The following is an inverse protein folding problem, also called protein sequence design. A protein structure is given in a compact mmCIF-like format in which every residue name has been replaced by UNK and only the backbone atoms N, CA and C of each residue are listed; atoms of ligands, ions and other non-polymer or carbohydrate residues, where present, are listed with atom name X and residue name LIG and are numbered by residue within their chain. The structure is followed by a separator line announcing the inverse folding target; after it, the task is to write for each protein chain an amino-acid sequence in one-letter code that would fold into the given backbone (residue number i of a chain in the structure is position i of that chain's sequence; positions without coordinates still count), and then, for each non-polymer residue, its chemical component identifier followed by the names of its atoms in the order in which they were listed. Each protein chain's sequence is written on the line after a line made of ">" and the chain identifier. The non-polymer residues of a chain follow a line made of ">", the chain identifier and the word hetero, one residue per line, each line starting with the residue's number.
data_IF_188136597909
#
_entry.id   IF_188136597909
#
_cell.length_a   1.000
_cell.length_b   1.000
_cell.length_c   1.000
_cell.angle_alpha   90.00
_cell.angle_beta   90.00
_cell.angle_gamma   90.00
#
_symmetry.space_group_name_H-M   'P 1'
#
loop_
_entity.id
_entity.type
_entity.pdbx_description
1 polymer ?
#
# COMPACT_ATOMS: atom_id res chain seq x y z
N UNK A 1 -6.20 -4.79 31.64
CA UNK A 1 -7.94 -4.84 31.48
C UNK A 1 -7.65 -4.33 29.91
N UNK A 2 -7.12 -3.15 29.59
CA UNK A 2 -6.71 -3.72 27.70
C UNK A 2 -6.78 -5.09 26.66
N UNK A 3 -6.77 -6.00 27.36
CA UNK A 3 -5.93 -6.87 26.50
C UNK A 3 -7.50 -8.03 26.24
N UNK A 4 -8.42 -7.51 27.00
CA UNK A 4 -9.79 -8.11 27.13
C UNK A 4 -10.70 -7.24 26.23
N UNK A 5 -10.58 -6.33 26.32
CA UNK A 5 -10.73 -5.44 24.91
C UNK A 5 -10.33 -5.93 23.74
N UNK A 6 -9.32 -5.80 23.43
CA UNK A 6 -8.83 -6.84 22.10
C UNK A 6 -9.16 -8.02 22.14
N UNK A 7 -9.22 -8.86 22.83
CA UNK A 7 -10.20 -10.24 22.48
C UNK A 7 -11.71 -10.15 22.56
N UNK A 8 -12.40 -9.25 23.24
CA UNK A 8 -13.68 -9.25 22.83
C UNK A 8 -13.51 -8.55 21.52
N UNK A 9 -12.83 -7.72 20.75
CA UNK A 9 -12.73 -6.81 19.46
C UNK A 9 -12.38 -7.97 18.56
N UNK A 10 -11.24 -8.59 18.72
CA UNK A 10 -11.18 -10.25 17.78
C UNK A 10 -11.77 -11.07 17.90
N UNK A 11 -12.11 -11.58 18.85
CA UNK A 11 -14.04 -12.27 18.71
C UNK A 11 -15.22 -11.46 18.17
N UNK A 12 -15.35 -9.95 18.06
CA UNK A 12 -16.57 -9.42 17.15
C UNK A 12 -15.80 -9.62 15.75
N UNK A 13 -14.96 -9.38 15.52
CA UNK A 13 -14.49 -9.08 14.14
C UNK A 13 -14.51 -11.11 13.07
N UNK A 14 -13.99 -12.13 14.39
CA UNK A 14 -13.79 -13.00 13.59
C UNK A 14 -15.16 -13.56 13.50
N UNK A 15 -16.45 -13.38 14.56
CA UNK A 15 -17.43 -13.65 14.48
C UNK A 15 -18.11 -12.88 13.22
N UNK A 16 -18.00 -11.73 12.82
CA UNK A 16 -18.54 -10.68 11.57
C UNK A 16 -18.20 -11.19 10.45
N UNK A 17 -16.79 -12.18 10.39
CA UNK A 17 -16.16 -12.39 9.08
C UNK A 17 -16.46 -14.10 9.20
N UNK A 18 -17.31 -14.49 9.83
CA UNK A 18 -17.69 -15.17 9.68
C UNK A 18 -18.99 -16.01 9.16
N UNK A 19 -19.97 -14.25 9.89
CA UNK A 19 -21.32 -14.45 9.16
C UNK A 19 -21.51 -13.74 7.74
N UNK A 20 -20.39 -12.97 7.41
CA UNK A 20 -19.92 -12.66 6.49
C UNK A 20 -20.18 -13.66 4.96
N UNK A 21 -18.95 -14.33 5.39
CA UNK A 21 -18.65 -15.44 4.58
C UNK A 21 -19.20 -16.85 4.66
N UNK A 22 -19.63 -17.42 6.11
CA UNK A 22 -20.64 -18.30 6.36
C UNK A 22 -22.20 -18.36 5.99
N UNK A 23 -22.62 -17.02 6.34
CA UNK A 23 -24.13 -17.33 6.55
C UNK A 23 -24.63 -16.51 5.24
N UNK A 24 -24.40 -15.03 4.56
CA UNK A 24 -25.18 -14.29 3.90
C UNK A 24 -24.47 -14.68 2.50
N UNK A 25 -23.00 -14.94 2.38
CA UNK A 25 -22.81 -15.21 0.70
C UNK A 25 -22.51 -16.54 0.31
N UNK A 26 -23.17 -17.57 1.15
CA UNK A 26 -22.51 -18.83 0.85
C UNK A 26 -22.98 -19.30 -0.37
N UNK A 27 -23.66 -19.40 -1.12
CA UNK A 27 -23.32 -19.40 -2.72
C UNK A 27 -23.37 -18.15 -3.78
N UNK A 28 -22.07 -18.57 -4.68
CA UNK A 28 -21.32 -17.18 -5.47
C UNK A 28 -22.70 -16.91 -6.72
N UNK A 29 -23.36 -15.61 -6.36
CA UNK A 29 -24.03 -15.54 -7.51
C UNK A 29 -23.48 -13.78 -7.88
N UNK A 30 -23.60 -12.89 -8.99
CA UNK A 30 -23.55 -11.62 -9.15
C UNK A 30 -24.51 -11.02 -8.39
N UNK A 31 -23.47 -10.33 -7.26
CA UNK A 31 -24.87 -8.92 -6.74
C UNK A 31 -24.64 -8.13 -7.69
N UNK A 32 -26.37 -7.82 -7.48
CA UNK A 32 -26.57 -6.39 -8.04
C UNK A 32 -25.99 -5.34 -7.25
N UNK A 33 -25.84 -4.35 -8.25
CA UNK A 33 -25.30 -2.98 -7.86
C UNK A 33 -26.04 -2.28 -6.72
N UNK A 34 -27.03 -2.55 -6.14
CA UNK A 34 -28.31 -2.13 -5.18
C UNK A 34 -28.22 -3.76 -4.13
N UNK A 35 -27.48 -4.19 -4.39
CA UNK A 35 -27.82 -5.11 -3.40
C UNK A 35 -26.29 -5.03 -2.77
N UNK A 36 -25.19 -4.65 -3.66
CA UNK A 36 -23.92 -4.45 -2.97
C UNK A 36 -23.62 -2.84 -2.74
N UNK A 37 -24.41 -2.22 -2.99
CA UNK A 37 -24.57 -0.60 -2.28
C UNK A 37 -25.48 -0.93 -0.64
N UNK A 38 -26.37 -1.75 -0.77
CA UNK A 38 -27.08 -1.72 0.17
C UNK A 38 -26.19 -2.73 1.74
N UNK A 39 -25.16 -4.18 1.00
CA UNK A 39 -24.58 -4.41 1.92
C UNK A 39 -23.36 -3.34 2.53
N UNK A 40 -22.79 -2.39 1.41
CA UNK A 40 -21.65 -1.50 1.72
C UNK A 40 -22.53 -0.59 2.54
N UNK A 41 -23.70 0.21 2.74
CA UNK A 41 -24.71 0.93 3.64
C UNK A 41 -24.19 0.48 4.95
N UNK A 42 -24.77 -0.84 4.80
CA UNK A 42 -25.00 -1.60 6.39
C UNK A 42 -23.66 -1.79 7.26
N UNK A 43 -22.64 -2.21 6.30
CA UNK A 43 -21.07 -2.27 6.88
C UNK A 43 -20.77 -0.70 7.23
N UNK A 44 -21.03 0.12 6.34
CA UNK A 44 -20.67 1.43 6.67
C UNK A 44 -21.62 1.96 8.30
N UNK A 45 -22.65 1.69 8.39
CA UNK A 45 -23.46 2.01 9.62
C UNK A 45 -23.42 1.59 10.49
N UNK A 46 -22.90 0.07 10.54
CA UNK A 46 -22.48 -1.16 11.47
C UNK A 46 -20.49 -0.15 12.35
N UNK A 47 -19.83 0.34 11.34
CA UNK A 47 -18.82 1.64 11.52
C UNK A 47 -18.61 2.79 12.33
N UNK A 48 -20.09 3.17 12.11
CA UNK A 48 -20.57 4.28 12.75
C UNK A 48 -21.17 4.16 14.23
N UNK A 49 -21.63 2.85 14.16
CA UNK A 49 -22.36 2.32 15.42
C UNK A 49 -21.12 2.11 16.33
N UNK A 50 -20.12 1.16 15.81
CA UNK A 50 -18.54 1.54 16.18
C UNK A 50 -17.76 2.36 16.92
N UNK A 51 -18.07 3.56 15.97
CA UNK A 51 -17.59 4.75 16.84
C UNK A 51 -18.20 5.53 17.67
N UNK A 52 -19.45 5.29 17.92
CA UNK A 52 -20.44 5.67 18.82
C UNK A 52 -19.95 4.91 20.09
N UNK A 53 -19.31 3.87 20.04
CA UNK A 53 -19.07 2.91 21.01
C UNK A 53 -17.88 3.12 21.36
N UNK A 54 -17.12 3.91 20.52
CA UNK A 54 -15.36 4.21 20.53
C UNK A 54 -15.33 5.65 21.46
N UNK A 55 -16.48 6.40 21.26
CA UNK A 55 -16.74 8.26 22.12
C UNK A 55 -17.24 7.34 23.59
N UNK A 56 -18.15 6.27 24.07
CA UNK A 56 -18.26 5.84 25.47
C UNK A 56 -17.04 5.36 25.64
N UNK A 57 -16.18 4.26 25.37
CA UNK A 57 -15.02 3.61 25.68
C UNK A 57 -14.23 4.79 26.07
N UNK A 58 -13.89 5.80 25.23
CA UNK A 58 -13.00 6.46 25.63
C UNK A 58 -13.22 7.50 27.20
N UNK A 59 -14.53 7.99 26.86
CA UNK A 59 -15.23 8.86 27.73
C UNK A 59 -14.76 8.34 29.47
N UNK A 60 -16.01 6.84 29.15
CA UNK A 60 -15.61 6.59 30.37
C UNK A 60 -14.73 6.04 31.26
N UNK A 61 -13.55 5.79 30.48
CA UNK A 61 -12.12 5.13 30.43
C UNK A 61 -12.51 3.41 30.83
N UNK A 62 -13.38 2.75 30.15
CA UNK A 62 -13.83 1.53 29.79
C UNK A 62 -12.11 0.76 29.70
N UNK A 63 -12.07 -0.67 30.32
CA UNK A 63 -10.94 -0.71 30.61
C UNK A 63 -9.63 0.13 30.61
N UNK A 64 -9.65 1.56 30.80
CA UNK A 64 -8.50 2.11 31.45
C UNK A 64 -8.37 2.99 30.40
N UNK A 65 -9.29 2.74 28.84
CA UNK A 65 -9.08 3.45 28.06
C UNK A 65 -8.59 5.41 28.31
N UNK A 66 -8.26 6.05 27.23
CA UNK A 66 -7.70 7.30 27.37
C UNK A 66 -7.06 7.70 28.37
N UNK A 67 -7.16 6.39 29.83
CA UNK A 67 -5.71 6.93 30.60
C UNK A 67 -4.01 6.75 30.60
N UNK A 68 -4.02 5.77 29.69
CA UNK A 68 -2.77 4.93 29.46
C UNK A 68 -2.11 5.94 28.04
N UNK A 69 -2.79 6.77 27.43
CA UNK A 69 -1.82 6.90 25.89
C UNK A 69 -0.57 8.00 26.17
N UNK A 70 -0.32 8.98 25.21
CA UNK A 70 1.04 10.00 25.07
C UNK A 70 0.08 10.61 25.34
N UNK A 71 -0.90 10.92 25.40
CA UNK A 71 -1.83 12.30 26.02
C UNK A 71 -3.43 11.50 26.30
N UNK A 72 -4.03 12.16 27.55
CA UNK A 72 -5.26 11.80 28.03
C UNK A 72 -6.30 12.33 27.18
N UNK A 73 -6.99 11.12 26.18
CA UNK A 73 -7.87 11.30 25.21
C UNK A 73 -9.53 11.42 25.44
N UNK A 74 -10.08 12.77 25.00
CA UNK A 74 -11.05 12.39 25.31
C UNK A 74 -12.54 11.48 24.48
N UNK A 75 -13.52 11.21 24.74
CA UNK A 75 -14.48 10.54 23.90
C UNK A 75 -15.02 11.23 22.76
N UNK A 76 -14.87 12.11 22.31
CA UNK A 76 -14.81 13.52 21.60
C UNK A 76 -13.90 13.08 20.53
N UNK A 77 -12.46 13.33 21.14
CA UNK A 77 -11.31 13.28 20.47
C UNK A 77 -10.88 11.78 19.96
N UNK A 78 -11.35 10.94 20.25
CA UNK A 78 -11.14 8.97 19.82
C UNK A 78 -11.88 9.25 19.28
N UNK A 79 -13.34 9.54 19.18
CA UNK A 79 -14.44 9.17 18.25
C UNK A 79 -14.18 10.05 16.77
N UNK A 80 -13.54 11.03 16.93
CA UNK A 80 -12.59 12.38 15.72
C UNK A 80 -11.53 11.56 15.23
N UNK A 81 -11.11 10.77 15.72
CA UNK A 81 -9.84 9.84 15.20
C UNK A 81 -10.34 8.89 14.65
N UNK A 82 -11.31 7.93 15.67
CA UNK A 82 -11.60 6.72 14.45
C UNK A 82 -12.39 6.64 13.15
N UNK A 83 -13.16 7.91 13.40
CA UNK A 83 -13.68 8.17 12.29
C UNK A 83 -12.98 8.98 11.10
N UNK A 84 -12.14 10.11 11.51
CA UNK A 84 -10.94 9.92 10.19
C UNK A 84 -10.03 8.83 10.05
N UNK A 85 -9.63 8.35 10.56
CA UNK A 85 -8.98 7.13 10.31
C UNK A 85 -9.72 5.91 9.34
N UNK A 86 -11.04 5.81 9.79
CA UNK A 86 -12.32 5.29 8.57
C UNK A 86 -12.07 5.87 7.81
N UNK A 87 -12.06 7.08 7.52
CA UNK A 87 -12.40 7.69 5.92
C UNK A 87 -11.10 7.46 5.38
N UNK A 88 -10.44 7.87 5.78
CA UNK A 88 -8.70 7.73 5.17
C UNK A 88 -8.73 6.32 4.93
N UNK A 89 -8.64 5.05 5.42
CA UNK A 89 -8.62 4.14 5.19
C UNK A 89 -9.31 3.57 4.18
N UNK A 90 -10.75 3.73 4.43
CA UNK A 90 -11.81 3.54 3.22
C UNK A 90 -11.76 3.93 1.86
N UNK A 91 -11.09 5.38 1.86
CA UNK A 91 -10.69 5.89 0.40
C UNK A 91 -10.19 5.43 0.12
N UNK A 92 -8.62 4.73 0.90
CA UNK A 92 -7.42 4.30 0.07
C UNK A 92 -7.66 2.26 -0.06
N UNK A 93 -8.15 2.17 0.58
CA UNK A 93 -8.73 0.67 0.36
C UNK A 93 -9.33 0.40 -1.33
N UNK A 94 -9.93 1.88 -1.47
CA UNK A 94 -10.68 1.52 -3.18
C UNK A 94 -8.92 1.25 -3.80
N UNK A 95 -8.09 1.77 -4.08
CA UNK A 95 -7.31 1.34 -4.65
C UNK A 95 -6.84 0.16 -4.33
N UNK A 96 -7.08 -0.66 -3.56
CA UNK A 96 -6.75 -2.05 -3.68
C UNK A 96 -7.57 -2.68 -4.29
N UNK A 97 -8.89 -2.49 -4.03
CA UNK A 97 -9.95 -3.60 -4.79
C UNK A 97 -8.92 -3.22 -6.94
N UNK A 98 -8.98 -2.14 -7.24
CA UNK A 98 -8.48 -2.46 -8.36
C UNK A 98 -7.49 -3.05 -8.49
N UNK A 99 -6.08 -3.51 -8.01
CA UNK A 99 -5.36 -4.28 -7.97
C UNK A 99 -6.00 -5.61 -8.27
N UNK A 100 -6.92 -6.20 -6.51
CA UNK A 100 -6.96 -7.29 -6.54
C UNK A 100 -8.03 -7.75 -8.08
N UNK A 101 -8.66 -7.15 -8.57
CA UNK A 101 -9.44 -7.09 -9.70
C UNK A 101 -8.71 -7.48 -10.78
N UNK A 102 -7.36 -6.80 -11.25
CA UNK A 102 -6.39 -6.98 -12.40
C UNK A 102 -6.13 -8.14 -12.00
N UNK A 103 -5.47 -8.28 -10.62
CA UNK A 103 -4.91 -9.89 -10.81
C UNK A 103 -6.01 -11.26 -10.69
N UNK A 104 -6.97 -10.94 -10.45
CA UNK A 104 -7.97 -11.78 -10.48
C UNK A 104 -8.45 -11.77 -12.28
N UNK A 105 -8.31 -10.86 -13.16
CA UNK A 105 -8.72 -10.67 -14.75
C UNK A 105 -7.44 -11.52 -15.31
N UNK A 106 -6.19 -10.76 -14.72
CA UNK A 106 -5.10 -11.31 -15.84
C UNK A 106 -4.89 -13.01 -15.25
N UNK A 107 -5.18 -13.50 -14.12
CA UNK A 107 -4.57 -15.34 -13.74
C UNK A 107 -6.35 -15.76 -13.52
N UNK A 108 -7.10 -14.58 -14.84
CA UNK A 108 -8.73 -15.65 -14.99
C UNK A 108 -8.89 -16.41 -13.89
N UNK A 109 -9.33 -15.57 -13.10
CA UNK A 109 -9.54 -16.62 -11.82
C UNK A 109 -11.18 -16.98 -11.73
N UNK A 110 -11.97 -17.92 -11.80
CA UNK A 110 -13.30 -18.15 -11.79
C UNK A 110 -13.68 -17.39 -10.80
N UNK A 111 -15.05 -16.62 -10.70
CA UNK A 111 -16.03 -16.08 -9.67
C UNK A 111 -16.02 -16.82 -8.38
N UNK A 112 -15.90 -18.29 -8.33
CA UNK A 112 -16.41 -19.23 -7.01
C UNK A 112 -15.37 -19.08 -6.51
N UNK A 113 -13.87 -18.96 -6.99
CA UNK A 113 -12.95 -18.95 -5.98
C UNK A 113 -12.45 -17.75 -5.46
N UNK A 114 -12.88 -16.89 -6.11
CA UNK A 114 -12.31 -15.43 -5.98
C UNK A 114 -13.04 -14.89 -4.37
N UNK A 115 -14.03 -15.63 -3.86
CA UNK A 115 -14.48 -15.37 -2.81
C UNK A 115 -13.74 -15.77 -1.88
N UNK A 116 -12.90 -17.55 -1.77
CA UNK A 116 -11.78 -17.51 -1.01
C UNK A 116 -11.13 -17.12 -0.60
N UNK A 117 -10.20 -16.65 -2.31
CA UNK A 117 -8.92 -15.84 -2.05
C UNK A 117 -9.29 -14.45 -1.10
N UNK A 118 -10.75 -13.67 -1.28
CA UNK A 118 -10.48 -12.82 -0.99
C UNK A 118 -10.80 -12.99 1.09
N UNK A 119 -11.25 -14.41 1.25
CA UNK A 119 -11.40 -14.46 2.78
C UNK A 119 -10.08 -14.74 3.10
N UNK A 120 -8.80 -15.50 2.59
CA UNK A 120 -7.91 -15.78 3.30
C UNK A 120 -7.04 -14.54 2.89
N UNK A 121 -7.40 -13.57 2.05
CA UNK A 121 -7.04 -12.13 1.81
C UNK A 121 -6.97 -11.14 2.86
N UNK A 122 -8.30 -11.14 3.13
CA UNK A 122 -8.71 -10.59 4.50
C UNK A 122 -7.98 -10.95 5.63
N UNK A 123 -7.79 -12.05 5.68
CA UNK A 123 -7.58 -12.45 7.26
C UNK A 123 -5.79 -11.89 7.20
N UNK A 124 -5.31 -12.48 6.28
CA UNK A 124 -3.72 -12.58 6.12
C UNK A 124 -3.47 -10.56 6.46
N UNK A 125 -4.54 -9.66 5.16
CA UNK A 125 -4.23 -8.18 5.59
C UNK A 125 -4.59 -8.15 7.25
N UNK A 126 -5.53 -8.17 7.57
CA UNK A 126 -5.44 -8.49 9.61
C UNK A 126 -3.98 -8.27 10.09
N UNK A 127 -3.57 -9.38 10.35
CA UNK A 127 -2.50 -9.49 11.07
C UNK A 127 -1.31 -9.09 10.57
N UNK A 128 -0.86 -8.65 8.52
CA UNK A 128 -0.13 -8.40 8.51
C UNK A 128 0.27 -6.57 8.93
N UNK A 129 -1.18 -6.13 8.94
CA UNK A 129 -1.52 -4.55 9.31
C UNK A 129 -1.04 -4.71 10.46
N UNK A 130 -1.74 -5.22 11.61
CA UNK A 130 -1.58 -5.41 12.52
C UNK A 130 0.06 -5.57 13.37
N UNK A 131 0.57 -6.44 12.46
CA UNK A 131 2.34 -6.11 12.68
C UNK A 131 2.58 -4.82 12.02
N UNK A 132 2.60 -4.45 10.89
CA UNK A 132 2.99 -3.07 10.51
C UNK A 132 2.61 -2.24 11.30
N UNK A 133 1.20 -1.88 11.74
CA UNK A 133 0.85 -0.71 12.77
C UNK A 133 1.72 -0.67 14.16
N UNK A 134 1.74 -2.25 14.37
CA UNK A 134 2.70 -2.21 15.97
C UNK A 134 4.46 -1.75 15.52
N UNK A 135 4.60 -2.18 14.69
CA UNK A 135 6.32 -1.99 14.20
C UNK A 135 6.41 -0.29 14.21
N UNK A 136 4.89 0.53 13.13
CA UNK A 136 5.18 1.84 12.95
C UNK A 136 4.98 2.68 13.99
N UNK A 137 3.83 2.53 15.24
CA UNK A 137 4.21 2.99 16.32
C UNK A 137 5.54 3.00 17.08
N UNK A 138 5.79 1.75 16.99
CA UNK A 138 7.57 1.53 17.54
C UNK A 138 8.55 2.75 16.90
N UNK A 139 8.12 2.52 15.92
CA UNK A 139 9.57 2.89 14.79
C UNK A 139 8.77 4.90 14.88
N UNK A 140 7.77 5.43 14.95
CA UNK A 140 7.37 6.48 15.47
C UNK A 140 7.96 7.33 16.67
N UNK A 141 7.30 6.45 17.92
CA UNK A 141 8.03 6.56 19.40
C UNK A 141 9.25 6.64 19.77
N UNK A 142 10.24 6.03 18.79
CA UNK A 142 11.33 5.75 19.30
C UNK A 142 12.25 6.68 18.03
N UNK A 143 11.32 7.34 16.96
CA UNK A 143 12.30 7.56 16.35
C UNK A 143 11.88 9.78 15.69
N UNK A 144 11.57 10.48 16.43
CA UNK A 144 10.96 11.73 16.00
C UNK A 144 10.97 12.15 14.55
N UNK A 145 12.19 12.07 13.64
CA UNK A 145 12.66 12.53 12.51
C UNK A 145 11.63 11.95 11.56
N UNK A 146 11.21 10.41 11.91
CA UNK A 146 10.44 9.66 11.29
C UNK A 146 9.15 10.21 10.10
N UNK A 147 8.72 10.93 11.47
CA UNK A 147 7.07 12.01 10.73
C UNK A 147 7.57 12.27 9.60
N UNK A 148 8.79 13.13 9.26
CA UNK A 148 9.37 13.91 7.99
C UNK A 148 9.63 12.79 7.16
N UNK A 149 9.92 12.19 7.40
CA UNK A 149 10.19 10.66 6.70
C UNK A 149 8.75 10.31 5.72
N UNK A 150 8.09 10.06 6.56
CA UNK A 150 7.07 9.63 6.25
C UNK A 150 5.93 10.85 5.55
N UNK A 151 6.02 11.98 6.39
CA UNK A 151 5.89 13.31 5.10
C UNK A 151 6.00 13.35 3.96
N UNK A 152 7.26 13.43 3.97
CA UNK A 152 7.99 13.69 2.22
C UNK A 152 7.36 12.33 1.48
N UNK A 153 7.19 10.81 1.93
CA UNK A 153 7.09 9.85 1.40
C UNK A 153 5.70 10.06 0.59
N UNK A 154 4.49 10.76 1.49
CA UNK A 154 2.88 10.49 1.57
C UNK A 154 3.46 11.99 0.14
N UNK A 155 3.47 13.21 0.39
CA UNK A 155 4.21 13.79 -0.57
C UNK A 155 4.47 13.76 -2.15
N UNK A 156 5.27 12.74 -1.86
CA UNK A 156 6.07 11.96 -3.09
C UNK A 156 5.51 11.42 -3.53
N UNK A 157 4.17 10.31 -3.09
CA UNK A 157 3.34 9.32 -3.99
C UNK A 157 2.25 10.16 -4.28
N UNK A 158 1.54 11.37 -3.93
CA UNK A 158 0.85 12.27 -4.31
C UNK A 158 1.08 12.58 -5.49
N UNK A 159 2.17 13.33 -5.83
CA UNK A 159 2.91 13.80 -7.03
C UNK A 159 3.01 12.98 -8.14
N UNK A 160 3.80 11.72 -7.46
CA UNK A 160 3.65 10.50 -8.34
C UNK A 160 2.43 10.09 -9.28
N UNK A 161 1.13 10.40 -8.26
CA UNK A 161 -0.13 9.65 -8.71
C UNK A 161 -0.76 10.91 -9.69
N UNK A 162 -0.46 12.10 -9.70
CA UNK A 162 -0.54 12.86 -10.36
C UNK A 162 -0.11 12.95 -11.80
N UNK A 163 1.54 12.95 -11.71
CA UNK A 163 2.12 12.94 -12.85
C UNK A 163 1.96 11.50 -13.47
N UNK A 164 1.91 10.28 -13.71
CA UNK A 164 1.49 9.39 -13.84
C UNK A 164 -0.10 9.56 -14.83
N UNK A 165 0.09 9.98 -15.80
CA UNK A 165 -0.96 9.78 -16.92
C UNK A 165 -1.26 8.77 -17.07
N UNK A 166 -2.19 7.68 -16.32
CA UNK A 166 -3.03 6.30 -17.04
C UNK A 166 -1.91 5.75 -17.81
N UNK A 167 -0.71 5.23 -16.85
CA UNK A 167 0.01 3.91 -16.42
C UNK A 167 -0.92 2.61 -16.42
N UNK A 168 -1.24 1.71 -16.93
CA UNK A 168 -2.30 0.19 -17.00
C UNK A 168 -1.04 -0.27 -16.26
N UNK A 169 -1.70 -0.51 -15.31
CA UNK A 169 -0.60 -1.47 -13.89
C UNK A 169 -0.42 -2.69 -14.86
N UNK A 170 0.42 -3.23 -14.99
CA UNK A 170 1.13 -4.12 -15.86
C UNK A 170 1.58 -5.39 -14.55
N UNK A 171 0.78 -6.21 -14.39
CA UNK A 171 0.98 -7.09 -13.04
C UNK A 171 2.12 -8.32 -13.41
N UNK A 172 2.52 -8.30 -14.85
CA UNK A 172 3.78 -8.72 -15.72
C UNK A 172 5.34 -8.22 -14.79
N UNK A 173 5.49 -6.91 -14.04
CA UNK A 173 6.16 -6.38 -14.25
C UNK A 173 7.07 -6.42 -12.74
N UNK A 174 5.96 -7.32 -11.46
CA UNK A 174 6.09 -7.21 -10.70
C UNK A 174 7.18 -8.44 -10.23
N UNK A 175 8.18 -7.88 -9.28
CA UNK A 175 9.21 -8.99 -8.86
C UNK A 175 8.86 -9.93 -8.08
N UNK A 176 7.88 -10.05 -7.53
CA UNK A 176 7.34 -10.98 -6.22
C UNK A 176 6.60 -12.00 -7.65
N UNK A 177 6.13 -11.45 -8.45
CA UNK A 177 5.43 -12.58 -10.02
C UNK A 177 6.48 -13.39 -10.27
N UNK A 178 7.47 -12.91 -10.30
CA UNK A 178 8.70 -13.50 -10.86
C UNK A 178 9.71 -14.39 -9.79
N UNK A 179 9.15 -13.87 -8.48
CA UNK A 179 10.04 -14.39 -7.37
C UNK A 179 9.15 -16.22 -7.67
N UNK A 180 7.71 -15.67 -7.14
CA UNK A 180 7.00 -16.68 -7.16
C UNK A 180 7.14 -18.15 -8.15
N UNK A 181 6.78 -17.79 -9.49
CA UNK A 181 7.49 -18.61 -10.75
C UNK A 181 8.84 -19.39 -10.51
N UNK A 182 9.79 -18.70 -9.71
CA UNK A 182 11.51 -19.32 -9.59
C UNK A 182 11.32 -20.42 -8.42
N UNK A 183 10.39 -20.21 -7.08
CA UNK A 183 11.33 -20.99 -5.91
C UNK A 183 10.21 -21.99 -6.13
N UNK A 184 8.47 -22.20 -6.94
CA UNK A 184 8.05 -23.35 -6.85
C UNK A 184 6.91 -23.78 -8.20
N UNK A 185 7.12 -25.16 -8.65
CA UNK A 185 6.59 -25.80 -9.63
C UNK A 185 5.09 -24.69 -9.41
N UNK A 186 4.67 -24.35 -10.42
CA UNK A 186 2.97 -24.09 -10.23
C UNK A 186 2.36 -25.35 -11.46
N UNK A 187 0.85 -25.94 -11.08
CA UNK A 187 0.23 -26.35 -11.88
C UNK A 187 -0.46 -25.49 -12.84
N UNK A 188 -0.11 -26.12 -13.94
CA UNK A 188 -1.50 -25.07 -15.22
C UNK A 188 -2.64 -25.23 -15.25
N UNK A 189 -3.34 -25.56 -14.41
CA UNK A 189 -4.70 -25.58 -14.37
C UNK A 189 -5.06 -24.94 -12.46
N UNK A 190 -6.32 -24.29 -12.77
CA UNK A 190 -6.81 -24.03 -11.16
C UNK A 190 -7.37 -25.87 -10.98
N UNK A 191 -7.05 -26.20 -9.60
CA UNK A 191 -7.24 -27.82 -8.93
C UNK A 191 -8.69 -27.27 -8.50
N UNK A 192 -9.98 -27.24 -8.50
CA UNK A 192 -11.20 -26.62 -7.51
C UNK A 192 -10.29 -25.07 -6.60
N UNK A 193 -10.70 -25.47 -5.28
CA UNK A 193 -10.79 -24.58 -4.30
C UNK A 193 -9.35 -24.56 -3.63
N UNK A 194 -8.89 -25.93 -3.69
CA UNK A 194 -7.57 -25.46 -3.16
C UNK A 194 -6.31 -25.28 -3.67
N UNK A 195 -5.51 -24.36 -2.36
CA UNK A 195 -4.33 -23.79 -2.42
C UNK A 195 -3.05 -24.68 -2.79
N UNK A 196 -2.70 -25.68 -2.21
CA UNK A 196 -1.79 -27.08 -2.81
C UNK A 196 -2.89 -27.84 -2.96
N UNK A 197 -1.45 -28.47 -4.01
CA UNK A 197 -2.30 -29.99 -4.05
C UNK A 197 -1.08 -30.80 -4.42
N UNK A 198 -1.44 -32.18 -4.00
CA UNK A 198 -0.36 -32.64 -4.03
C UNK A 198 -0.35 -33.71 -5.74
N UNK A 199 0.63 -33.83 -6.20
CA UNK A 199 1.04 -34.45 -7.37
C UNK A 199 1.82 -34.90 -7.58
N UNK A 200 2.56 -36.37 -8.03
CA UNK A 200 3.54 -36.80 -8.04
C UNK A 200 4.52 -37.28 -7.19
N UNK A 201 3.69 -37.32 -6.10
CA UNK A 201 4.09 -37.40 -3.93
C UNK A 201 5.26 -35.99 -4.36
N UNK A 202 5.22 -35.39 -4.84
CA UNK A 202 5.55 -33.69 -4.09
C UNK A 202 4.17 -32.49 -4.05
N UNK A 203 4.35 -31.65 -3.13
CA UNK A 203 3.14 -30.62 -2.74
C UNK A 203 3.41 -29.58 -4.04
N UNK A 204 2.27 -29.56 -4.67
CA UNK A 204 2.23 -28.30 -6.33
C UNK A 204 1.24 -27.46 -5.33
N UNK A 205 2.07 -25.81 -5.20
CA UNK A 205 0.81 -24.87 -5.08
C UNK A 205 -0.41 -24.24 -6.15
N UNK A 206 -1.33 -24.40 -6.21
CA UNK A 206 -2.24 -23.87 -7.49
C UNK A 206 -2.14 -22.03 -7.71
N UNK A 207 -2.62 -22.18 -8.61
CA UNK A 207 -2.35 -20.48 -9.43
C UNK A 207 -3.17 -19.76 -8.40
N UNK A 208 -3.98 -20.21 -7.47
CA UNK A 208 -4.79 -19.72 -6.67
C UNK A 208 -4.36 -19.01 -5.52
N UNK A 209 -3.31 -19.53 -4.96
CA UNK A 209 -2.12 -19.46 -3.90
C UNK A 209 -1.52 -18.72 -4.24
N UNK A 210 -0.91 -18.47 -5.38
CA UNK A 210 -0.37 -17.52 -6.31
C UNK A 210 -0.59 -15.78 -6.25
N UNK A 211 -2.02 -16.03 -6.66
CA UNK A 211 -3.05 -14.84 -6.35
C UNK A 211 -3.28 -14.25 -5.00
N UNK A 212 -3.57 -15.35 -4.36
CA UNK A 212 -3.14 -14.59 -2.73
C UNK A 212 -2.25 -14.16 -2.14
N UNK A 213 -0.82 -14.59 -2.66
CA UNK A 213 0.48 -13.81 -2.21
C UNK A 213 0.54 -12.73 -3.16
N UNK A 214 -0.04 -12.22 -4.25
CA UNK A 214 0.19 -11.34 -5.02
C UNK A 214 -0.76 -10.14 -4.02
N UNK A 215 -2.20 -10.71 -3.89
CA UNK A 215 -2.98 -9.35 -3.08
C UNK A 215 -2.46 -9.17 -2.03
N UNK A 216 -2.15 -10.24 -1.13
CA UNK A 216 -1.00 -9.92 0.46
C UNK A 216 -0.09 -8.69 -0.16
N UNK A 217 0.93 -9.00 -0.72
CA UNK A 217 2.10 -8.60 -1.13
C UNK A 217 1.56 -6.87 -1.60
N UNK A 218 0.88 -7.24 -2.29
CA UNK A 218 0.02 -5.37 -2.60
C UNK A 218 -0.29 -4.70 -1.59
N UNK A 219 -0.99 -5.68 -0.90
CA UNK A 219 -1.90 -4.39 0.37
C UNK A 219 -0.21 -3.99 1.38
N UNK A 220 1.09 -4.56 1.51
CA UNK A 220 1.77 -4.29 2.21
C UNK A 220 2.86 -3.33 1.58
N UNK A 221 2.48 -2.96 0.31
CA UNK A 221 3.00 -1.77 -0.64
C UNK A 221 1.90 -0.75 -0.65
N UNK A 222 0.77 -1.10 -0.31
CA UNK A 222 0.05 0.02 0.06
C UNK A 222 -0.20 0.51 1.38
N UNK A 223 0.12 -0.05 2.30
CA UNK A 223 0.49 -0.20 3.40
C UNK A 223 1.94 1.36 3.88
N UNK A 224 2.78 1.58 3.40
CA UNK A 224 3.65 2.15 2.92
C UNK A 224 2.94 3.05 2.85
N UNK A 225 1.76 4.04 2.49
CA UNK A 225 1.34 5.32 2.19
C UNK A 225 0.03 5.22 2.79
N UNK A 226 -0.59 4.12 3.54
CA UNK A 226 -1.68 4.50 4.55
C UNK A 226 -1.17 4.39 5.90
N UNK A 227 -0.21 3.79 6.10
CA UNK A 227 0.32 3.46 7.75
C UNK A 227 0.60 4.81 8.35
N UNK A 228 1.37 5.57 7.36
CA UNK A 228 1.89 6.95 7.83
C UNK A 228 0.78 7.81 7.63
N UNK A 229 -0.17 8.01 6.83
CA UNK A 229 -1.41 8.36 6.60
C UNK A 229 -2.24 8.45 8.13
N UNK A 230 -2.60 7.29 8.28
CA UNK A 230 -3.48 7.20 9.86
C UNK A 230 -2.71 7.58 10.94
N UNK A 231 -0.90 7.20 11.17
CA UNK A 231 -0.33 7.90 12.03
C UNK A 231 -0.48 9.95 12.22
N UNK A 232 -0.94 10.23 11.22
CA UNK A 232 -0.88 11.72 11.01
C UNK A 232 -2.34 12.03 12.05
N UNK A 233 -3.31 11.39 12.25
CA UNK A 233 -4.46 11.37 12.54
C UNK A 233 -4.33 10.94 14.25
N UNK A 234 -3.57 9.39 14.20
CA UNK A 234 -3.60 9.05 15.61
C UNK A 234 -2.79 8.01 16.10
N UNK A 235 -1.80 7.88 16.83
CA UNK A 235 -0.99 7.16 17.48
C UNK A 235 -1.08 6.21 18.09
N UNK A 236 -2.62 6.00 19.03
CA UNK A 236 -3.37 4.98 19.45
C UNK A 236 -3.89 3.89 18.60
N UNK A 237 -3.03 2.71 19.04
CA UNK A 237 -3.04 1.44 18.00
C UNK A 237 -4.49 1.06 18.51
N UNK A 238 -4.98 1.38 19.27
CA UNK A 238 -6.31 0.57 18.88
C UNK A 238 -6.99 1.34 18.17
N UNK A 239 -7.11 2.69 17.88
CA UNK A 239 -8.22 3.50 17.34
C UNK A 239 -7.29 3.27 15.43
N UNK A 240 -5.84 3.67 15.85
CA UNK A 240 -5.41 2.45 14.05
C UNK A 240 -6.00 1.57 13.92
N UNK A 241 -5.78 0.35 14.45
CA UNK A 241 -6.12 -0.90 13.59
C UNK A 241 -7.95 -1.09 13.64
N UNK A 242 -8.86 -0.38 14.86
CA UNK A 242 -9.82 -0.81 14.59
C UNK A 242 -10.71 0.02 13.47
N UNK A 243 -10.07 1.14 13.34
CA UNK A 243 -10.51 2.16 12.30
C UNK A 243 -10.18 1.29 10.50
N UNK A 244 -9.14 0.74 10.62
CA UNK A 244 -8.46 0.17 9.53
C UNK A 244 -9.34 -0.97 9.72
N UNK A 245 -9.61 -1.70 10.34
CA UNK A 245 -10.84 -3.42 10.17
C UNK A 245 -11.66 -2.75 9.60
N UNK A 246 -12.27 -1.69 10.33
CA UNK A 246 -13.28 -1.15 9.59
C UNK A 246 -13.38 -0.63 8.05
N UNK A 247 -13.03 -0.20 7.85
CA UNK A 247 -12.73 0.34 6.81
C UNK A 247 -12.79 -0.91 5.82
N UNK A 248 -12.07 -2.08 5.90
CA UNK A 248 -11.59 -3.34 5.22
C UNK A 248 -12.59 -3.71 5.25
N UNK A 249 -13.49 -4.24 6.40
CA UNK A 249 -14.92 -4.90 6.22
C UNK A 249 -16.01 -4.12 5.15
N UNK A 250 -16.30 -5.25 4.63
CA UNK A 250 -17.50 -5.11 3.83
C UNK A 250 -16.82 -4.67 1.91
N UNK A 251 -15.52 -4.52 1.64
CA UNK A 251 -14.63 -4.18 0.61
C UNK A 251 -15.32 -5.47 -0.52
N UNK A 252 -15.26 -6.62 0.25
CA UNK A 252 -15.88 -8.10 -0.72
C UNK A 252 -17.18 -7.26 -1.62
N UNK A 253 -18.19 -7.31 -0.61
CA UNK A 253 -19.59 -6.49 -1.13
C UNK A 253 -19.50 -5.21 -2.10
N UNK A 254 -18.49 -4.69 -1.52
CA UNK A 254 -18.22 -3.02 -2.57
C UNK A 254 -17.24 -3.66 -3.37
N UNK A 255 -16.32 -4.77 -4.09
CA UNK A 255 -15.79 -5.17 -5.20
C UNK A 255 -16.57 -5.77 -6.39
N UNK A 256 -17.48 -6.52 -6.12
CA UNK A 256 -19.14 -6.25 -6.59
C UNK A 256 -19.59 -5.39 -7.28
N UNK A 257 -20.06 -4.56 -6.37
CA UNK A 257 -20.55 -2.89 -6.83
C UNK A 257 -19.50 -2.73 -8.07
N UNK A 258 -18.62 -1.65 -7.26
CA UNK A 258 -17.29 -1.24 -7.71
C UNK A 258 -16.98 -1.81 -9.04
N UNK A 259 -16.43 -2.80 -9.35
CA UNK A 259 -15.95 -3.10 -10.57
C UNK A 259 -16.46 -2.75 -11.80
N UNK A 260 -18.07 -2.40 -12.08
CA UNK A 260 -18.59 -2.13 -12.82
C UNK A 260 -18.99 -0.74 -12.86
N UNK A 261 -18.84 -0.16 -11.37
CA UNK A 261 -18.57 1.51 -11.56
C UNK A 261 -17.47 2.15 -11.63
N UNK A 262 -16.04 1.30 -11.37
CA UNK A 262 -14.68 1.82 -11.52
C UNK A 262 -14.55 2.75 -12.54
N UNK A 263 -14.97 2.73 -13.55
CA UNK A 263 -14.59 3.26 -15.10
C UNK A 263 -15.22 5.10 -14.80
N UNK A 264 -16.01 5.15 -13.62
CA UNK A 264 -17.26 6.41 -13.54
C UNK A 264 -16.73 7.44 -12.26
N UNK A 265 -15.45 6.88 -11.78
CA UNK A 265 -14.65 7.69 -10.79
C UNK A 265 -12.99 7.99 -11.17
N UNK A 266 -13.06 8.65 -12.28
CA UNK A 266 -11.58 9.04 -12.68
C UNK A 266 -11.14 9.91 -11.73
N UNK A 267 -11.42 10.77 -11.50
CA UNK A 267 -11.45 11.87 -9.92
C UNK A 267 -11.57 11.39 -8.85
N UNK A 268 -11.38 10.45 -8.64
CA UNK A 268 -11.33 9.35 -7.11
C UNK A 268 -9.99 9.32 -6.97
N UNK A 269 -9.22 8.82 -7.91
CA UNK A 269 -7.68 8.97 -7.66
C UNK A 269 -6.66 10.34 -7.51
N UNK A 270 -7.30 11.27 -8.68
CA UNK A 270 -7.22 12.38 -7.99
C UNK A 270 -6.93 13.53 -6.46
N UNK A 271 -8.21 13.09 -5.89
CA UNK A 271 -8.40 13.34 -4.61
C UNK A 271 -7.38 12.59 -3.79
N UNK A 272 -7.25 11.02 -4.05
CA UNK A 272 -6.49 10.46 -2.81
C UNK A 272 -5.46 10.81 -3.05
N UNK A 273 -4.80 11.69 -4.00
CA UNK A 273 -3.72 11.76 -4.31
C UNK A 273 -3.53 13.42 -3.29
N UNK A 274 -4.71 14.18 -3.65
CA UNK A 274 -4.60 15.35 -2.78
C UNK A 274 -4.55 15.34 -1.34
N UNK A 275 -5.56 14.32 -0.81
CA UNK A 275 -5.52 13.44 0.19
C UNK A 275 -4.17 13.29 1.06
N UNK A 276 -3.78 12.85 0.06
CA UNK A 276 -1.80 11.95 0.61
C UNK A 276 -0.81 13.26 0.41
N UNK A 277 -1.11 14.19 -0.17
CA UNK A 277 -0.27 15.38 0.16
C UNK A 277 -0.78 16.03 0.77
N UNK A 278 -1.76 16.27 1.18
CA UNK A 278 -2.23 17.20 2.61
C UNK A 278 -1.91 16.37 3.98
N UNK A 279 -2.12 15.24 4.11
CA UNK A 279 -1.55 14.28 5.37
C UNK A 279 0.08 14.29 5.25
N UNK A 280 0.76 14.09 3.98
CA UNK A 280 2.19 14.69 3.92
C UNK A 280 2.41 16.04 4.64
N UNK A 281 1.74 17.35 4.37
CA UNK A 281 2.05 18.55 4.61
C UNK A 281 1.78 18.33 6.24
N UNK A 282 0.86 18.46 6.39
CA UNK A 282 0.41 17.95 7.94
C UNK A 282 1.82 17.28 8.92
N UNK A 283 1.98 16.14 8.15
CA UNK A 283 3.03 15.52 9.35
C UNK A 283 4.44 16.28 9.22
N UNK A 284 4.50 16.81 8.08
CA UNK A 284 6.23 17.38 7.57
C UNK A 284 5.87 19.04 9.23
N UNK A 285 4.72 19.70 9.46
CA UNK A 285 4.12 20.53 9.70
C UNK A 285 3.89 20.09 11.67
N UNK A 286 3.74 19.02 11.54
CA UNK A 286 3.95 18.71 13.22
C UNK A 286 3.91 19.22 14.12
N UNK A 287 5.45 19.32 14.22
CA UNK A 287 6.03 20.27 15.40
C UNK A 287 5.89 21.90 15.46
N UNK A 288 5.61 22.45 14.31
CA UNK A 288 5.35 23.75 14.03
C UNK A 288 3.98 24.37 14.08
N UNK A 289 2.88 23.67 13.73
CA UNK A 289 1.74 23.86 13.77
C UNK A 289 0.32 22.33 13.83
N UNK A 290 0.59 22.07 14.77
CA UNK A 290 -0.29 21.03 14.92
C UNK A 290 -2.04 21.44 14.26
N UNK A 291 -2.27 21.05 12.68
CA UNK A 291 -3.46 21.25 12.33
C UNK A 291 -4.70 20.02 13.70
N UNK A 292 -5.96 21.22 13.66
CA UNK A 292 -6.61 20.38 14.39
C UNK A 292 -7.50 19.54 14.02
N UNK A 293 -8.28 18.12 14.61
CA UNK A 293 -8.28 17.00 14.09
C UNK A 293 -9.86 17.10 12.97
N UNK A 294 -10.57 18.49 13.92
CA UNK A 294 -11.65 18.71 13.05
C UNK A 294 -11.50 19.54 11.69
N UNK A 295 -10.23 20.18 11.60
CA UNK A 295 -10.52 21.24 10.20
C UNK A 295 -9.09 19.80 9.83
N UNK A 296 -8.63 19.15 10.01
CA UNK A 296 -8.08 18.12 8.92
C UNK A 296 -9.09 17.27 8.38
N UNK A 297 -10.52 17.03 9.44
CA UNK A 297 -11.66 16.17 8.98
C UNK A 297 -12.21 16.87 7.64
N UNK A 298 -12.58 17.59 8.44
CA UNK A 298 -13.43 18.94 7.14
C UNK A 298 -12.61 19.22 5.84
N UNK A 299 -11.23 19.09 5.78
CA UNK A 299 -10.71 19.09 4.79
C UNK A 299 -10.35 17.81 3.87
N UNK A 300 -10.24 16.45 4.44
CA UNK A 300 -10.24 15.76 4.15
C UNK A 300 -11.87 15.01 3.64
N UNK A 301 -12.92 15.28 4.31
CA UNK A 301 -14.25 15.02 3.65
C UNK A 301 -14.71 16.30 2.19
N UNK A 302 -13.81 17.48 2.34
CA UNK A 302 -14.05 18.09 0.91
C UNK A 302 -13.36 17.74 -0.30
N UNK A 303 -12.25 17.50 0.37
CA UNK A 303 -11.58 16.87 -0.95
C UNK A 303 -12.04 15.45 -1.37
N UNK A 304 -12.61 14.76 -0.77
CA UNK A 304 -13.01 13.06 -1.58
C UNK A 304 -14.84 13.69 -1.89
N UNK A 305 -15.21 14.41 -1.12
CA UNK A 305 -16.40 15.12 -1.91
C UNK A 305 -16.56 15.59 -2.80
N UNK A 306 -15.32 16.86 -3.16
CA UNK A 306 -15.55 17.38 -4.80
C UNK A 306 -15.04 16.18 -5.71
N UNK A 307 -14.14 14.98 -5.49
CA UNK A 307 -13.73 14.57 -5.83
C UNK A 307 -15.36 13.31 -5.87
N UNK A 308 -15.70 12.95 -5.38
CA UNK A 308 -17.00 12.31 -5.82
C UNK A 308 -17.80 13.29 -6.79
N UNK A 309 -18.37 14.19 -6.40
CA UNK A 309 -18.71 15.60 -7.30
C UNK A 309 -18.45 15.63 -8.48
N UNK A 310 -17.29 15.82 -8.56
CA UNK A 310 -16.52 16.21 -10.14
C UNK A 310 -16.57 14.73 -10.80
N UNK A 311 -16.26 13.77 -10.29
CA UNK A 311 -16.65 12.56 -10.74
C UNK A 311 -18.16 12.02 -11.71
N UNK A 312 -19.20 12.69 -10.71
CA UNK A 312 -20.41 12.45 -10.90
C UNK A 312 -21.15 13.60 -12.29
N UNK A 313 -20.20 14.82 -11.86
CA UNK A 313 -21.01 15.39 -12.93
C UNK A 313 -20.06 15.85 -14.39
N UNK A 314 -18.66 15.12 -14.17
CA UNK A 314 -17.93 15.23 -15.30
C UNK A 314 -18.38 13.84 -16.56
N UNK A 315 -19.20 13.21 -16.14
CA UNK A 315 -20.05 12.10 -16.93
C UNK A 315 -20.14 12.55 -18.27
N UNK A 316 -20.33 13.98 -18.94
CA UNK A 316 -21.35 14.03 -20.40
C UNK A 316 -20.42 15.01 -21.12
N UNK A 317 -18.59 15.06 -21.41
CA UNK A 317 -18.16 15.45 -22.25
C UNK A 317 -16.45 14.70 -23.08
N UNK A 318 -16.64 13.41 -22.53
CA UNK A 318 -15.57 12.90 -23.53
C UNK A 318 -16.42 11.64 -24.06
N UNK A 319 -16.00 11.51 -25.31
CA UNK A 319 -16.34 9.73 -26.12
C UNK A 319 -15.66 9.06 -25.34
N UNK A 320 -15.86 7.76 -24.98
CA UNK A 320 -15.70 7.03 -24.50
C UNK A 320 -14.65 6.70 -25.21
N UNK A 321 -13.21 6.21 -24.95
CA UNK A 321 -12.65 5.81 -25.94
C UNK A 321 -11.85 4.20 -25.69
N UNK A 322 -12.64 3.52 -25.98
CA UNK A 322 -12.89 1.61 -25.46
C UNK A 322 -11.03 1.85 -24.83
N UNK A 323 -10.72 1.17 -24.23
CA UNK A 323 -9.31 0.48 -24.44
C UNK A 323 -9.10 -0.47 -24.83
N UNK A 324 -10.06 -1.15 -25.46
CA UNK A 324 -9.76 -2.29 -26.76
C UNK A 324 -10.41 -1.60 -27.83
N UNK A 325 -9.11 -1.01 -28.45
CA UNK A 325 -9.14 -0.66 -30.12
C UNK A 325 -8.06 -1.97 -30.30
N UNK A 326 -8.21 -3.08 -30.91
CA UNK A 326 -7.60 -3.93 -31.79
C UNK A 326 -6.44 -3.71 -31.97
N UNK A 327 -5.25 -4.22 -31.59
CA UNK A 327 -4.11 -4.52 -31.91
C UNK A 327 -2.83 -3.63 -31.39
N UNK A 328 -2.83 -3.01 -29.97
CA UNK A 328 -1.58 -2.97 -29.29
C UNK A 328 -0.62 -4.11 -28.37
N UNK A 329 -1.46 -5.24 -28.63
CA UNK A 329 -1.08 -6.28 -26.94
C UNK A 329 0.03 -7.12 -27.90
N UNK A 330 0.88 -6.91 -28.71
CA UNK A 330 2.27 -7.42 -29.14
C UNK A 330 3.72 -6.71 -29.58
N UNK A 331 4.36 -6.91 -29.00
CA UNK A 331 5.49 -5.85 -29.27
C UNK A 331 6.23 -5.16 -28.40
N UNK A 332 6.28 -5.08 -26.93
CA UNK A 332 7.40 -4.96 -26.06
C UNK A 332 8.20 -5.66 -26.40
N UNK A 333 9.26 -4.96 -27.15
CA UNK A 333 10.72 -6.23 -27.83
C UNK A 333 11.22 -6.18 -26.22
N UNK A 334 12.02 -7.32 -26.25
CA UNK A 334 12.63 -7.80 -25.13
C UNK A 334 13.51 -6.83 -24.84
N UNK A 335 14.23 -5.84 -25.45
CA UNK A 335 14.95 -4.95 -25.47
C UNK A 335 14.43 -3.23 -24.11
N UNK A 336 13.45 -3.40 -24.37
CA UNK A 336 12.65 -2.47 -23.44
C UNK A 336 12.71 -2.74 -22.51
N UNK A 337 12.03 -4.08 -21.82
CA UNK A 337 11.90 -4.84 -20.98
C UNK A 337 13.07 -4.95 -20.25
N UNK A 338 14.22 -5.01 -20.73
CA UNK A 338 15.63 -5.46 -20.05
C UNK A 338 16.06 -3.72 -19.75
N UNK A 339 16.11 -2.95 -20.19
CA UNK A 339 16.35 -1.42 -20.19
C UNK A 339 15.59 -0.71 -18.79
N UNK A 340 13.93 -0.93 -18.94
CA UNK A 340 13.21 -0.72 -17.25
C UNK A 340 13.95 -1.73 -16.26
N UNK A 341 13.90 -2.75 -16.44
CA UNK A 341 14.53 -3.67 -15.43
C UNK A 341 16.22 -2.70 -14.83
N UNK A 342 16.92 -2.65 -15.79
CA UNK A 342 18.13 -2.26 -15.32
C UNK A 342 17.66 -0.75 -15.00
N UNK A 343 17.18 0.17 -15.37
CA UNK A 343 17.03 1.46 -14.77
C UNK A 343 16.41 1.76 -13.60
N UNK A 344 15.40 1.20 -13.13
CA UNK A 344 14.81 0.21 -11.78
C UNK A 344 16.05 -0.48 -11.12
N UNK A 345 16.20 -0.91 -11.41
CA UNK A 345 17.30 -2.08 -10.25
C UNK A 345 18.34 -1.37 -9.72
N UNK A 346 19.08 -0.39 -11.12
CA UNK A 346 20.33 0.54 -11.00
C UNK A 346 19.54 1.77 -10.31
N UNK A 347 18.45 2.31 -10.70
CA UNK A 347 18.37 3.73 -9.75
C UNK A 347 17.91 3.38 -8.29
N UNK A 348 17.65 1.99 -7.45
CA UNK A 348 17.19 2.06 -6.31
C UNK A 348 18.80 1.71 -5.76
N UNK A 349 19.80 1.16 -6.33
CA UNK A 349 21.28 1.06 -5.79
C UNK A 349 21.63 1.83 -5.59
N UNK A 350 22.05 3.32 -6.64
CA UNK A 350 22.21 3.84 -6.58
C UNK A 350 21.82 4.90 -5.62
N UNK A 351 20.72 5.28 -5.06
CA UNK A 351 19.53 6.63 -4.14
C UNK A 351 20.13 5.72 -3.17
N UNK A 352 20.25 4.30 -2.59
CA UNK A 352 20.73 3.69 -1.93
C UNK A 352 22.32 4.17 -1.04
N UNK A 353 22.81 4.08 -2.81
CA UNK A 353 24.15 4.21 -1.89
C UNK A 353 24.43 6.29 -1.91
N UNK A 354 23.61 6.96 -2.13
CA UNK A 354 23.61 7.94 -2.19
C UNK A 354 22.93 8.37 -0.31
N UNK A 355 21.83 7.82 -0.05
CA UNK A 355 21.35 7.46 1.18
C UNK A 355 22.15 7.34 2.26
N UNK A 356 23.55 6.19 2.01
CA UNK A 356 24.77 6.16 2.50
C UNK A 356 26.02 6.81 2.53
N UNK A 357 25.56 8.19 1.78
CA UNK A 357 26.47 9.03 2.10
C UNK A 357 26.52 9.84 3.35
N UNK A 358 25.10 9.82 3.68
CA UNK A 358 24.70 10.75 4.83
C UNK A 358 24.24 9.63 5.90
N UNK A 359 24.26 8.31 5.98
CA UNK A 359 24.15 7.42 6.96
C UNK A 359 25.16 6.32 6.82
N UNK A 360 26.37 6.37 8.17
CA UNK A 360 27.36 5.71 7.98
C UNK A 360 27.43 3.86 7.40
N UNK A 361 27.92 4.20 5.98
CA UNK A 361 27.55 3.19 5.79
C UNK A 361 28.69 3.01 4.01
N UNK A 362 28.64 1.80 3.49
CA UNK A 362 29.74 2.37 2.38
C UNK A 362 29.18 2.36 1.04
N UNK A 363 29.33 3.39 1.32
CA UNK A 363 28.76 4.52 0.06
C UNK A 363 29.60 4.38 -1.31
N UNK A 364 30.77 4.53 -0.72
CA UNK A 364 31.65 4.32 -1.82
C UNK A 364 31.87 3.13 -2.62
N UNK A 365 31.27 2.18 -2.46
CA UNK A 365 31.08 0.57 -3.24
C UNK A 365 29.51 0.70 -3.86
N UNK A 366 28.74 1.19 -3.12
CA UNK A 366 27.50 1.10 -3.03
C UNK A 366 27.24 1.79 -4.55
N UNK A 367 27.03 3.10 -4.72
CA UNK A 367 27.50 4.13 -5.45
C UNK A 367 28.05 4.10 -7.24
N UNK A 368 29.15 3.24 -7.56
CA UNK A 368 29.87 2.53 -8.53
C UNK A 368 29.00 1.51 -9.17
N UNK A 369 29.03 1.07 -7.71
CA UNK A 369 27.76 -0.63 -8.57
C UNK A 369 26.34 0.23 -9.68
N UNK A 370 25.66 0.59 -8.69
CA UNK A 370 24.53 1.22 -8.60
C UNK A 370 24.83 2.21 -10.73
N UNK A 371 25.72 2.86 -10.79
CA UNK A 371 26.07 3.45 -12.02
C UNK A 371 26.38 1.85 -12.79
N UNK A 372 27.17 0.92 -12.52
CA UNK A 372 27.95 0.16 -13.81
C UNK A 372 26.58 -0.66 -14.48
N UNK A 373 25.34 -0.96 -13.17
CA UNK A 373 24.22 -1.70 -13.62
C UNK A 373 23.64 -0.57 -15.12
N UNK A 374 23.16 0.41 -14.48
CA UNK A 374 22.77 1.30 -15.36
C UNK A 374 23.40 2.11 -16.39
N UNK A 375 24.75 1.87 -16.51
CA UNK A 375 25.81 1.81 -17.20
C UNK A 375 25.60 0.85 -18.52
N UNK A 376 25.51 -0.39 -18.18
CA UNK A 376 24.94 -1.07 -19.37
C UNK A 376 23.88 -0.85 -20.21
N UNK A 377 22.81 0.16 -20.01
CA UNK A 377 21.64 0.35 -20.55
C UNK A 377 21.68 2.05 -21.23
N UNK A 378 22.43 2.90 -20.15
CA UNK A 378 21.95 3.80 -20.02
C UNK A 378 23.76 4.70 -20.51
N UNK A 379 23.78 5.50 -21.68
CA UNK A 379 25.69 5.67 -21.76
C UNK A 379 25.47 7.15 -21.10
N UNK A 380 24.81 8.01 -20.17
CA UNK A 380 24.58 8.69 -19.30
C UNK A 380 25.56 8.35 -17.80
N UNK A 381 24.77 6.91 -17.62
CA UNK A 381 25.30 6.70 -15.80
C UNK A 381 26.81 5.71 -16.91
N UNK A 382 27.02 5.39 -17.75
CA UNK A 382 28.36 4.70 -18.64
C UNK A 382 29.59 5.94 -17.76
N UNK A 383 29.00 7.01 -18.78
CA UNK A 383 29.85 8.05 -18.19
C UNK A 383 30.63 8.33 -17.01
N UNK A 384 29.05 8.80 -16.21
CA UNK A 384 29.45 8.79 -15.06
C UNK A 384 30.50 7.93 -14.26
N UNK A 385 30.35 6.47 -14.74
CA UNK A 385 30.78 5.36 -13.59
C UNK A 385 32.25 5.57 -14.60
N UNK A 386 32.83 5.56 -15.65
CA UNK A 386 34.12 6.08 -16.57
C UNK A 386 34.72 7.33 -15.54
N UNK A 387 34.49 8.24 -15.22
CA UNK A 387 34.82 9.43 -14.90
C UNK A 387 35.32 9.23 -13.26
N UNK A 388 34.31 8.43 -12.87
CA UNK A 388 34.30 8.16 -11.29
C UNK A 388 35.57 6.75 -10.82
N UNK A 389 35.62 6.04 -11.89
CA UNK A 389 36.91 4.82 -11.82
C UNK A 389 38.14 5.65 -12.23
N UNK A 390 38.06 6.72 -12.93
CA UNK A 390 39.44 7.34 -13.96
C UNK A 390 39.94 8.19 -12.10
N UNK A 391 38.78 8.98 -11.87
CA UNK A 391 39.42 9.61 -10.41
C UNK A 391 39.92 8.38 -9.10
N UNK A 392 39.14 7.79 -9.22
CA UNK A 392 39.74 6.37 -8.30
C UNK A 392 41.31 6.33 -8.79
N UNK A 393 41.70 6.00 -10.07
CA UNK A 393 42.94 5.24 -10.45
C UNK A 393 43.89 6.49 -10.29
N UNK A 394 43.10 7.66 -10.37
CA UNK A 394 44.46 8.78 -9.91
C UNK A 394 44.64 8.66 -8.56
N UNK A 395 43.93 8.64 -7.78
CA UNK A 395 43.91 8.77 -6.44
C UNK A 395 44.68 7.78 -5.81
N UNK A 396 44.82 6.34 -5.86
CA UNK A 396 45.64 5.51 -5.46
C UNK A 396 46.70 5.27 -6.54
N UNK A 397 46.89 5.69 -7.60
CA UNK A 397 48.24 6.27 -8.07
C UNK A 397 49.24 7.24 -7.51
N UNK A 398 48.51 8.42 -6.79
CA UNK A 398 49.25 9.17 -6.05
C UNK A 398 49.49 8.80 -4.86
N UNK A 399 48.89 7.93 -4.27
CA UNK A 399 48.50 7.31 -2.65
C UNK A 399 50.08 6.19 -3.29
N UNK A 400 50.33 5.26 -4.17
CA UNK A 400 51.26 4.25 -4.55
C UNK A 400 52.41 4.80 -4.89
N UNK A 401 52.31 5.90 -5.38
CA UNK A 401 53.53 7.04 -6.29
C UNK A 401 54.46 7.08 -4.55
N UNK A 402 53.83 7.64 -3.70
CA UNK A 402 54.22 8.75 -2.70
C UNK A 402 54.97 8.14 -1.89
N UNK A 403 54.45 6.54 -1.56
CA UNK A 403 55.41 5.43 -0.97
C UNK A 403 56.63 5.17 -1.84
N UNK A 404 57.06 5.50 -3.11
CA UNK A 404 58.22 5.17 -3.54
C UNK A 404 59.21 6.08 -3.34
N UNK A 405 58.84 7.25 -3.21
CA UNK A 405 59.73 8.40 -2.97
C UNK A 405 60.29 8.57 -1.31
N UNK A 406 59.22 7.93 -0.05
CA UNK A 406 59.58 8.18 1.30
C UNK A 406 60.70 7.19 1.64
N UNK A 407 60.76 5.63 0.82
CA UNK A 407 61.88 4.64 0.89
C UNK A 407 63.34 5.24 0.45
N UNK A 408 63.39 6.13 -0.70
CA UNK A 408 64.43 6.76 -1.35
C UNK A 408 65.35 7.73 -0.63
N UNK A 409 65.04 8.00 0.74
CA UNK A 409 66.09 8.97 1.74
C UNK A 409 66.55 8.45 2.31
N UNK A 410 68.02 8.65 1.92
CA UNK A 410 68.94 7.73 2.57
C UNK A 410 69.34 8.45 4.57
#
# INVERSE_FOLDING_TARGET
>A
MEIWLWAGFFILIIGMLILDLGVFHKTPREVSTKEALAWSLCWVTISLVFNVFVYFLYEYHWFGMGLNGVEALSGREAALQFFAGYVIEKSLSLDNIVIIALVFSYFKVPLMYQHRVLFWGILGVLVLRFIMILGGIVLISTFAWINYVFGVLLIFTAVKMLSARHDNVQPEKNALVRLAYRFFTVTETFHEDHFFVQKNGSWQMTPLFIVLVIIESSDILFAIDSIPAIFAVTQEPFLVFTSNIFAILGLRSLYFALASMMQKFDYLKTSLAFLMGFVGVKMLMAHYYPIPIGASLAIIGGILLIGVLASIFAIDTAPLKSPIAENEFSQMTLRQLKKIITLVVGSTILLAGIAMLILPGPAFVVIPIGLAILGKEFLWARKWYEKIKDQGKSILGKISGNNRDEDSKP
#
